data_IF_014445728200
#
_entry.id   IF_014445728200
#
_cell.length_a   1.000
_cell.length_b   1.000
_cell.length_c   1.000
_cell.angle_alpha   90.00
_cell.angle_beta   90.00
_cell.angle_gamma   90.00
#
_symmetry.space_group_name_H-M   'P 1'
#
loop_
_entity.id
_entity.type
_entity.pdbx_description
1 polymer ?
#
# COMPACT_ATOMS: atom_id res chain seq x y z
N UNK A 1 -18.07 -16.95 -12.67
CA UNK A 1 -16.61 -16.69 -12.74
C UNK A 1 -16.91 -14.75 -12.90
N UNK A 2 -16.52 -14.23 -11.58
CA UNK A 2 -17.55 -12.76 -11.73
C UNK A 2 -16.46 -12.10 -12.38
N UNK A 3 -17.68 -11.47 -13.29
CA UNK A 3 -16.95 -10.13 -14.03
C UNK A 3 -16.96 -8.99 -13.19
N UNK A 4 -15.25 -8.27 -12.96
CA UNK A 4 -15.21 -7.49 -12.77
C UNK A 4 -15.29 -5.92 -13.50
N UNK A 5 -16.61 -4.93 -13.38
CA UNK A 5 -16.63 -4.06 -13.86
C UNK A 5 -16.33 -3.08 -12.85
N UNK A 6 -14.60 -3.07 -12.94
CA UNK A 6 -14.13 -1.94 -12.70
C UNK A 6 -13.81 -0.67 -13.51
N UNK A 7 -14.37 0.24 -13.13
CA UNK A 7 -14.22 1.66 -13.54
C UNK A 7 -13.18 1.95 -13.75
N UNK A 8 -11.93 2.95 -14.55
CA UNK A 8 -10.90 3.01 -14.34
C UNK A 8 -10.85 4.47 -14.10
N UNK A 9 -11.45 5.60 -13.53
CA UNK A 9 -11.69 6.41 -12.79
C UNK A 9 -11.53 6.42 -11.28
N UNK A 10 -11.74 5.54 -10.21
CA UNK A 10 -11.58 5.42 -9.43
C UNK A 10 -10.12 4.48 -8.62
N UNK A 11 -9.40 4.03 -9.31
CA UNK A 11 -8.72 2.65 -8.91
C UNK A 11 -7.50 3.42 -8.91
N UNK A 12 -7.03 4.43 -7.59
CA UNK A 12 -5.74 4.39 -7.78
C UNK A 12 -4.67 3.49 -8.10
N UNK A 13 -3.44 4.22 -8.38
CA UNK A 13 -2.15 3.03 -8.94
C UNK A 13 -1.42 2.86 -8.09
N UNK A 14 -1.06 1.73 -8.19
CA UNK A 14 -0.16 0.42 -7.35
C UNK A 14 1.08 1.63 -7.07
N UNK A 15 1.38 2.36 -5.85
CA UNK A 15 2.67 2.32 -5.02
C UNK A 15 3.77 1.80 -4.98
N UNK A 16 3.68 0.75 -5.62
CA UNK A 16 5.05 0.55 -6.06
C UNK A 16 6.06 0.71 -6.86
N UNK A 17 7.31 1.12 -6.22
CA UNK A 17 8.37 1.16 -6.64
C UNK A 17 9.38 0.36 -7.35
N UNK A 18 9.09 -1.19 -7.38
CA UNK A 18 9.90 -2.16 -8.22
C UNK A 18 10.66 -2.51 -6.80
N UNK A 19 10.64 -2.31 -5.56
CA UNK A 19 11.37 -2.74 -4.32
C UNK A 19 10.42 -3.53 -3.98
N UNK A 20 10.81 -4.68 -3.27
CA UNK A 20 10.43 -5.72 -2.69
C UNK A 20 11.44 -6.60 -1.48
N UNK A 21 11.56 -5.58 -0.77
CA UNK A 21 12.54 -5.75 0.84
C UNK A 21 11.62 -4.91 2.16
N UNK A 22 11.80 -6.19 2.90
CA UNK A 22 10.37 -5.99 3.82
C UNK A 22 11.06 -5.61 5.38
N UNK A 23 11.70 -4.30 5.82
CA UNK A 23 11.95 -3.97 7.08
C UNK A 23 11.68 -4.95 8.30
N UNK A 24 12.49 -5.67 8.97
CA UNK A 24 12.35 -6.77 9.98
C UNK A 24 11.60 -6.28 11.31
N UNK A 25 11.61 -4.85 11.58
CA UNK A 25 11.68 -3.99 12.52
C UNK A 25 10.42 -3.36 12.33
N UNK A 26 9.47 -2.75 10.88
CA UNK A 26 8.58 -2.44 10.82
C UNK A 26 7.36 -2.93 10.10
N UNK A 27 7.93 -4.18 9.62
CA UNK A 27 7.30 -5.18 8.88
C UNK A 27 6.57 -4.68 7.58
N UNK A 28 7.54 -3.52 7.27
CA UNK A 28 6.71 -2.84 6.19
C UNK A 28 7.92 -2.79 4.85
N UNK A 29 7.52 -2.79 3.47
CA UNK A 29 8.26 -2.50 2.01
C UNK A 29 8.94 -1.49 2.33
N UNK A 30 10.64 -1.64 2.37
CA UNK A 30 11.40 -0.34 2.32
C UNK A 30 10.91 0.44 1.29
N UNK A 31 10.36 0.22 0.17
CA UNK A 31 10.06 0.76 -1.22
C UNK A 31 9.04 1.71 -1.26
N UNK A 32 7.75 0.82 -1.16
CA UNK A 32 6.46 0.96 -1.04
C UNK A 32 5.78 1.00 0.48
N UNK A 33 6.45 0.76 1.37
CA UNK A 33 5.96 0.63 3.01
C UNK A 33 4.61 0.31 3.00
N UNK A 34 4.17 -0.62 2.23
CA UNK A 34 3.01 -1.59 2.54
C UNK A 34 3.32 -2.94 3.44
N UNK A 35 2.28 -3.60 3.62
CA UNK A 35 2.72 -4.94 4.54
C UNK A 35 2.83 -5.58 3.70
N UNK A 36 2.91 -6.84 3.77
CA UNK A 36 3.10 -8.57 3.24
C UNK A 36 1.58 -8.28 2.77
N UNK A 37 0.53 -8.31 3.54
CA UNK A 37 -0.51 -8.77 3.70
C UNK A 37 -1.13 -7.58 2.81
N UNK A 38 -1.22 -6.57 2.30
CA UNK A 38 -1.65 -5.61 1.80
C UNK A 38 -1.04 -5.69 0.19
N UNK A 39 0.09 -5.91 -0.03
CA UNK A 39 1.13 -6.29 -1.24
C UNK A 39 0.45 -7.52 -1.79
N UNK A 40 -0.15 -8.18 -0.75
CA UNK A 40 -0.76 -9.73 -1.75
C UNK A 40 -2.10 -9.63 -2.02
N UNK A 41 -2.91 -9.14 -1.22
CA UNK A 41 -4.21 -8.91 -2.05
C UNK A 41 -4.42 -7.72 -2.15
N UNK A 42 -3.63 -6.49 -3.21
CA UNK A 42 -3.85 -5.64 -3.75
C UNK A 42 -4.76 -5.68 -4.86
N UNK A 43 -4.37 -6.60 -5.49
CA UNK A 43 -5.10 -6.69 -6.93
C UNK A 43 -6.46 -7.29 -6.57
N UNK A 44 -7.08 -8.10 -5.22
CA UNK A 44 -7.85 -8.12 -4.88
C UNK A 44 -8.93 -7.39 -4.16
N UNK A 45 -8.20 -6.63 -4.04
CA UNK A 45 -9.18 -4.69 -3.43
C UNK A 45 -9.94 -3.94 -4.12
N UNK A 46 -10.99 -3.78 -3.67
CA UNK A 46 -11.60 -2.79 -4.13
C UNK A 46 -11.28 -0.90 -3.87
N UNK A 47 -11.70 -0.75 -4.90
CA UNK A 47 -11.15 1.29 -4.97
C UNK A 47 -11.35 1.75 -3.65
N UNK A 48 -12.16 1.44 -3.12
CA UNK A 48 -12.44 2.37 -1.58
C UNK A 48 -11.14 1.68 -0.77
N UNK A 49 -10.74 0.70 -0.46
CA UNK A 49 -9.80 -0.19 0.11
C UNK A 49 -8.47 0.12 -0.58
N UNK A 50 -8.34 0.02 -1.83
CA UNK A 50 -6.63 0.88 -2.05
C UNK A 50 -6.39 2.15 -1.87
N UNK A 51 -8.02 3.55 -1.76
CA UNK A 51 -7.34 4.59 -1.19
C UNK A 51 -6.77 4.52 0.07
N UNK A 52 -8.13 3.69 0.79
CA UNK A 52 -7.71 3.39 2.72
C UNK A 52 -6.39 2.97 2.76
N UNK A 53 -5.74 2.03 1.75
CA UNK A 53 -4.42 1.82 1.78
C UNK A 53 -3.00 2.53 1.74
N UNK A 54 -3.40 3.61 0.86
CA UNK A 54 -3.14 4.98 0.24
C UNK A 54 -2.37 6.24 0.96
N UNK A 55 -4.19 6.44 2.04
CA UNK A 55 -4.06 6.91 2.81
C UNK A 55 -3.06 6.83 4.12
N UNK A 56 -3.22 5.31 4.49
CA UNK A 56 -2.40 4.78 5.39
C UNK A 56 -0.72 5.21 5.20
N UNK A 57 -0.23 5.05 3.97
CA UNK A 57 1.06 4.93 3.08
C UNK A 57 1.56 6.42 3.67
N UNK A 58 0.87 7.28 3.45
CA UNK A 58 1.06 8.47 3.80
C UNK A 58 1.41 9.53 5.27
N UNK A 59 0.53 8.10 6.45
CA UNK A 59 0.65 8.88 7.23
C UNK A 59 2.18 7.50 8.04
N UNK A 60 2.37 6.26 7.41
CA UNK A 60 3.77 6.16 7.73
C UNK A 60 4.69 6.50 7.33
N UNK A 61 4.62 7.32 6.54
CA UNK A 61 5.78 8.33 5.67
C UNK A 61 5.72 9.53 6.55
N UNK A 62 4.84 9.91 7.10
CA UNK A 62 4.85 11.47 8.45
C UNK A 62 5.37 10.71 9.20
N UNK A 63 5.43 9.48 9.77
CA UNK A 63 5.95 8.73 10.99
C UNK A 63 7.84 8.43 10.89
N UNK A 64 7.83 8.44 9.60
CA UNK A 64 9.39 8.27 9.21
C UNK A 64 10.34 9.37 9.00
N UNK A 65 9.47 10.07 8.48
CA UNK A 65 10.06 11.57 8.26
C UNK A 65 10.01 12.29 9.39
N UNK A 66 9.51 12.35 10.65
CA UNK A 66 9.14 13.07 11.33
C UNK A 66 10.05 12.23 12.37
N UNK A 67 10.82 11.23 12.22
CA UNK A 67 12.16 10.50 13.45
C UNK A 67 11.06 10.05 14.67
N UNK A 68 10.19 9.86 14.54
CA UNK A 68 9.10 8.74 14.85
C UNK A 68 9.40 7.19 14.80
N UNK A 69 11.23 7.18 14.92
CA UNK A 69 11.40 5.52 14.76
C UNK A 69 11.99 5.08 16.27
N UNK A 70 10.60 4.45 16.53
CA UNK A 70 10.71 3.66 17.84
C UNK A 70 11.71 2.29 17.09
#
# INVERSE_FOLDING_TARGET
>A
MTTNSSSPLNDPPSPCVGVCVIAPKTQWCEGCYRTLDEIAGWWDYNPDQKHAVIAQLDDRLARIMSGAFD
#
